data_IF_913240776553
#
_entry.id   IF_913240776553
#
_cell.length_a   1.000
_cell.length_b   1.000
_cell.length_c   1.000
_cell.angle_alpha   90.00
_cell.angle_beta   90.00
_cell.angle_gamma   90.00
#
_symmetry.space_group_name_H-M   'P 1'
#
loop_
_entity.id
_entity.type
_entity.pdbx_description
1 polymer ?
#
# COMPACT_ATOMS: atom_id res chain seq x y z
N UNK A 1 -35.69 2.88 17.14
CA UNK A 1 -35.16 1.86 15.38
C UNK A 1 -33.75 2.70 15.83
N UNK A 2 -32.81 1.97 16.09
CA UNK A 2 -31.23 2.04 15.83
C UNK A 2 -31.15 2.20 14.40
N UNK A 3 -30.47 3.08 13.80
CA UNK A 3 -30.11 2.63 12.25
C UNK A 3 -28.80 1.70 12.02
N UNK A 4 -29.19 0.59 11.48
CA UNK A 4 -28.68 -0.68 11.37
C UNK A 4 -27.49 -0.50 11.00
N UNK A 5 -26.95 0.85 10.46
CA UNK A 5 -25.73 0.81 9.71
C UNK A 5 -24.65 0.89 9.79
N UNK A 6 -24.35 1.90 11.04
CA UNK A 6 -22.93 2.86 11.76
C UNK A 6 -22.53 2.00 12.64
N UNK A 7 -21.67 0.78 12.21
CA UNK A 7 -20.79 0.09 12.71
C UNK A 7 -20.08 1.10 14.04
N UNK A 8 -19.32 1.06 15.68
CA UNK A 8 -19.08 2.06 16.15
C UNK A 8 -17.20 2.07 15.16
N UNK A 9 -17.26 3.18 14.96
CA UNK A 9 -15.23 3.95 15.05
C UNK A 9 -15.17 3.39 16.06
N UNK A 10 -13.83 2.33 15.42
CA UNK A 10 -13.00 1.16 16.37
C UNK A 10 -11.97 2.50 17.00
N UNK A 11 -12.51 2.07 18.40
CA UNK A 11 -12.03 3.00 19.39
C UNK A 11 -10.32 2.66 19.66
N UNK A 12 -10.09 1.21 19.43
CA UNK A 12 -8.38 1.12 19.10
C UNK A 12 -8.19 0.08 18.18
N UNK A 13 -7.65 1.10 17.35
CA UNK A 13 -7.05 0.70 16.19
C UNK A 13 -5.79 -0.12 16.05
N UNK A 14 -5.31 0.11 16.76
CA UNK A 14 -3.67 -0.64 16.94
C UNK A 14 -3.91 -1.99 17.46
N UNK A 15 -4.94 -2.13 17.52
CA UNK A 15 -5.23 -3.65 17.92
C UNK A 15 -5.26 -4.36 16.09
N UNK A 16 -5.24 -3.68 15.31
CA UNK A 16 -5.83 -4.22 13.94
C UNK A 16 -4.06 -4.30 13.37
N UNK A 17 -3.04 -4.05 13.80
CA UNK A 17 -1.71 -4.19 13.18
C UNK A 17 -1.38 -5.76 12.92
N UNK A 18 -2.15 -6.23 13.40
CA UNK A 18 -2.42 -8.05 13.12
C UNK A 18 -0.86 -8.73 13.63
N UNK A 19 -0.26 -8.21 14.03
CA UNK A 19 1.42 -9.00 14.31
C UNK A 19 1.85 -7.71 14.92
N UNK A 20 3.41 -7.89 15.79
CA UNK A 20 3.99 -7.50 16.07
C UNK A 20 5.36 -6.54 15.58
N UNK A 21 5.60 -6.78 14.12
CA UNK A 21 6.08 -6.37 13.22
C UNK A 21 6.23 -5.10 12.83
N UNK A 22 7.76 -4.23 12.46
CA UNK A 22 7.59 -3.44 12.17
C UNK A 22 7.84 -2.67 10.86
N UNK A 23 8.24 -3.97 10.14
CA UNK A 23 7.98 -3.90 8.79
C UNK A 23 7.06 -4.28 8.15
N UNK A 24 6.42 -2.96 6.58
CA UNK A 24 5.38 -3.29 6.37
C UNK A 24 5.50 -3.64 4.62
N UNK A 25 5.22 -4.59 4.11
CA UNK A 25 5.48 -4.74 2.76
C UNK A 25 4.44 -4.59 1.69
N UNK A 26 3.97 -3.41 1.31
CA UNK A 26 2.64 -2.92 0.78
C UNK A 26 3.12 -3.42 -0.93
N UNK A 27 2.28 -4.47 -1.68
CA UNK A 27 1.94 -4.73 -3.18
C UNK A 27 1.04 -3.89 -3.72
N UNK A 28 1.31 -3.18 -4.54
CA UNK A 28 0.53 -2.54 -5.40
C UNK A 28 0.10 -2.55 -6.82
N UNK A 29 -0.64 -2.18 -7.83
CA UNK A 29 -0.65 -3.10 -8.53
C UNK A 29 0.00 -2.63 -10.19
N UNK A 30 1.24 -2.13 -9.96
CA UNK A 30 2.03 -1.38 -11.07
C UNK A 30 2.87 -2.68 -11.91
N UNK A 31 3.14 -1.96 -13.26
CA UNK A 31 3.41 -3.21 -14.44
C UNK A 31 4.43 -3.73 -13.83
N UNK A 32 5.60 -3.84 -12.67
CA UNK A 32 6.98 -4.35 -12.40
C UNK A 32 6.62 -4.45 -11.28
N UNK A 33 5.25 -5.14 -10.86
CA UNK A 33 5.27 -5.44 -8.99
C UNK A 33 6.03 -6.80 -9.11
N UNK A 34 5.66 -7.46 -9.65
CA UNK A 34 6.80 -9.13 -9.77
C UNK A 34 8.19 -9.17 -9.62
N UNK A 35 8.81 -8.09 -10.32
CA UNK A 35 10.00 -7.29 -10.59
C UNK A 35 10.60 -7.09 -9.28
N UNK A 36 9.49 -6.30 -8.58
CA UNK A 36 9.80 -5.72 -7.15
C UNK A 36 9.48 -6.64 -6.40
N UNK A 37 8.81 -7.56 -6.61
CA UNK A 37 8.12 -8.48 -5.51
C UNK A 37 9.81 -9.71 -5.24
N UNK A 38 10.26 -10.08 -6.20
CA UNK A 38 11.58 -10.68 -6.46
C UNK A 38 12.97 -9.33 -5.77
N UNK A 39 12.72 -8.95 -6.54
CA UNK A 39 13.84 -7.72 -5.75
C UNK A 39 13.61 -7.32 -3.99
N UNK A 40 12.50 -7.98 -3.48
CA UNK A 40 12.35 -7.23 -1.87
C UNK A 40 12.46 -8.60 -1.64
N UNK A 41 12.69 -10.08 -1.75
CA UNK A 41 12.62 -11.41 -0.81
C UNK A 41 14.37 -10.97 -1.46
N UNK A 42 15.73 -10.85 -2.05
CA UNK A 42 16.62 -10.31 -2.08
C UNK A 42 16.81 -10.41 -0.90
N UNK A 43 16.68 -8.99 -0.55
CA UNK A 43 16.69 -7.89 0.53
C UNK A 43 16.03 -8.26 2.17
N UNK A 44 15.24 -8.94 1.81
CA UNK A 44 14.37 -8.97 3.02
C UNK A 44 14.31 -10.82 3.39
N UNK A 45 13.78 -11.24 2.86
CA UNK A 45 13.40 -12.75 2.81
C UNK A 45 14.58 -13.54 4.08
N UNK A 46 13.94 -14.40 5.26
CA UNK A 46 14.67 -15.07 5.84
C UNK A 46 15.58 -13.86 6.80
N UNK A 47 15.68 -12.80 6.98
CA UNK A 47 16.70 -11.53 7.40
C UNK A 47 15.35 -10.95 8.45
N UNK A 48 14.47 -9.96 7.90
CA UNK A 48 13.63 -9.25 8.71
C UNK A 48 11.67 -9.88 8.70
N UNK A 49 11.55 -10.19 9.89
CA UNK A 49 10.05 -10.58 10.24
C UNK A 49 9.16 -9.37 9.47
N UNK A 50 7.85 -9.28 8.69
CA UNK A 50 7.18 -8.58 7.59
C UNK A 50 5.91 -8.84 8.03
N UNK A 51 5.04 -7.42 7.72
CA UNK A 51 3.60 -8.56 7.36
C UNK A 51 3.49 -7.58 5.98
N UNK A 52 2.27 -8.13 4.80
CA UNK A 52 1.93 -7.53 3.70
C UNK A 52 0.85 -6.94 3.25
N UNK A 53 0.77 -6.16 2.97
CA UNK A 53 -0.90 -5.59 2.49
C UNK A 53 -0.40 -5.52 1.09
N UNK A 54 -1.82 -6.44 0.91
CA UNK A 54 -2.00 -5.96 -0.66
C UNK A 54 -3.14 -5.00 -1.21
N UNK A 55 -2.69 -4.37 -2.31
CA UNK A 55 -3.98 -3.20 -2.90
C UNK A 55 -4.33 -3.80 -3.83
N UNK A 56 -5.45 -3.27 -3.63
CA UNK A 56 -6.61 -4.21 -4.64
C UNK A 56 -6.29 -5.59 -5.42
N UNK A 57 -5.92 -5.57 -6.98
CA UNK A 57 -5.55 -6.88 -7.80
C UNK A 57 -4.75 -7.33 -7.12
N UNK A 58 -3.41 -6.80 -6.46
CA UNK A 58 -2.06 -7.47 -6.18
C UNK A 58 -2.25 -8.57 -5.35
N UNK A 59 -3.58 -8.48 -4.63
CA UNK A 59 -3.75 -10.09 -3.33
C UNK A 59 -3.88 -10.79 -4.21
N UNK A 60 -4.13 -11.23 -5.91
CA UNK A 60 -4.51 -12.38 -6.70
C UNK A 60 -3.26 -13.05 -7.51
N UNK A 61 -2.07 -12.24 -7.15
CA UNK A 61 -0.70 -12.25 -7.34
C UNK A 61 0.20 -12.63 -6.56
N UNK A 62 -0.29 -12.26 -4.42
CA UNK A 62 0.87 -12.33 -3.98
C UNK A 62 1.31 -13.80 -3.61
N UNK A 63 3.02 -14.21 -3.63
CA UNK A 63 3.12 -15.49 -3.70
C UNK A 63 3.28 -15.97 -2.29
N UNK A 64 2.66 -15.00 -0.96
CA UNK A 64 3.05 -15.20 0.28
C UNK A 64 1.78 -14.85 1.14
N UNK A 65 1.72 -15.25 2.43
CA UNK A 65 0.53 -14.49 3.62
C UNK A 65 0.29 -13.18 3.73
N UNK A 66 -1.08 -13.05 3.52
CA UNK A 66 -1.34 -11.76 3.38
C UNK A 66 -1.85 -11.09 4.80
N UNK A 67 -1.17 -10.29 5.43
CA UNK A 67 -2.01 -9.67 6.87
C UNK A 67 -3.33 -8.53 6.04
N UNK A 68 -2.83 -7.94 5.29
CA UNK A 68 -3.55 -6.61 5.26
C UNK A 68 -4.06 -6.33 3.36
N UNK A 69 -5.52 -6.45 3.93
CA UNK A 69 -6.29 -5.97 2.26
C UNK A 69 -6.49 -4.51 2.13
N UNK A 70 -6.19 -3.94 0.89
CA UNK A 70 -6.59 -2.21 1.44
C UNK A 70 -7.17 -2.04 -0.41
N UNK A 71 -8.28 -1.44 0.06
CA UNK A 71 -9.05 -1.12 -1.31
C UNK A 71 -9.46 0.83 -0.99
N UNK A 72 -8.97 0.97 -2.20
CA UNK A 72 -9.58 2.44 -2.48
C UNK A 72 -10.79 2.58 -3.15
N UNK A 73 -10.78 1.95 -4.13
CA UNK A 73 -12.35 1.44 -5.00
C UNK A 73 -13.51 0.46 -3.99
N UNK A 74 -13.18 0.33 -3.37
CA UNK A 74 -13.69 -0.89 -2.23
C UNK A 74 -15.43 -0.91 -2.77
N UNK A 75 -15.76 0.29 -3.17
CA UNK A 75 -17.35 0.02 -3.75
C UNK A 75 -17.88 -0.57 -5.28
N UNK A 76 -16.41 -0.78 -5.98
CA UNK A 76 -16.72 -1.51 -6.94
C UNK A 76 -16.79 -3.30 -7.07
N UNK A 77 -17.72 -4.05 -7.78
CA UNK A 77 -17.85 -5.03 -7.61
C UNK A 77 -16.57 -5.91 -7.70
N UNK A 78 -15.52 -5.72 -8.63
CA UNK A 78 -14.23 -6.53 -8.75
C UNK A 78 -13.53 -6.18 -7.35
N UNK A 79 -13.35 -5.37 -6.20
CA UNK A 79 -12.87 -5.36 -5.59
C UNK A 79 -13.98 -5.81 -4.41
N UNK A 80 -15.05 -5.71 -4.40
CA UNK A 80 -15.64 -6.89 -3.75
C UNK A 80 -15.42 -8.57 -3.57
N UNK A 81 -15.62 -8.54 -5.12
CA UNK A 81 -14.85 -10.20 -5.38
C UNK A 81 -13.84 -10.52 -4.53
N UNK A 82 -12.65 -9.77 -4.49
CA UNK A 82 -11.50 -10.14 -4.90
C UNK A 82 -11.54 -9.84 -3.29
N UNK A 83 -12.13 -8.94 -2.03
CA UNK A 83 -12.32 -9.45 -1.03
C UNK A 83 -12.71 -10.39 0.06
N UNK A 84 -13.63 -10.94 -0.97
CA UNK A 84 -14.57 -12.29 -0.49
C UNK A 84 -13.86 -13.29 -0.52
N UNK A 85 -12.76 -13.25 -1.48
CA UNK A 85 -12.33 -14.65 -2.20
C UNK A 85 -11.03 -15.01 -0.96
N UNK A 86 -10.66 -13.47 -0.22
CA UNK A 86 -9.70 -13.40 0.90
C UNK A 86 -9.88 -14.11 2.19
N UNK A 87 -8.71 -15.07 2.70
CA UNK A 87 -9.50 -15.80 4.49
C UNK A 87 -9.89 -14.30 4.70
N UNK A 88 -10.14 -15.23 5.98
CA UNK A 88 -11.24 -14.24 7.17
C UNK A 88 -10.43 -13.47 8.09
N UNK A 89 -8.83 -14.37 8.57
CA UNK A 89 -8.04 -13.78 9.14
C UNK A 89 -7.45 -12.36 8.42
N UNK A 90 -7.63 -12.12 6.88
CA UNK A 90 -7.04 -10.93 6.37
C UNK A 90 -8.01 -9.71 7.07
N UNK A 91 -7.61 -8.59 7.22
CA UNK A 91 -7.83 -7.82 8.07
C UNK A 91 -8.04 -6.67 6.54
N UNK A 92 -9.18 -6.30 6.42
CA UNK A 92 -10.13 -5.66 4.93
C UNK A 92 -10.13 -4.16 5.54
N UNK A 93 -9.38 -3.78 4.82
CA UNK A 93 -9.73 -1.91 4.79
C UNK A 93 -9.95 -1.21 3.27
N UNK A 94 -11.09 -0.54 3.90
CA UNK A 94 -11.32 0.24 2.67
C UNK A 94 -11.44 1.74 2.78
N UNK A 95 -11.49 2.32 1.77
CA UNK A 95 -11.99 3.80 1.73
C UNK A 95 -13.56 3.72 1.51
N UNK A 96 -14.23 4.08 2.20
CA UNK A 96 -15.81 4.69 2.20
C UNK A 96 -16.41 3.91 3.03
N UNK A 97 -17.32 4.79 3.36
CA UNK A 97 -18.62 4.21 4.72
C UNK A 97 -19.59 2.61 4.14
N UNK A 98 -20.16 2.75 2.85
CA UNK A 98 -20.52 1.67 2.22
C UNK A 98 -20.33 0.40 1.77
N UNK A 99 -18.36 0.31 2.29
CA UNK A 99 -17.99 -0.99 1.59
C UNK A 99 -18.46 -2.13 3.01
N UNK A 100 -19.54 -2.71 2.19
CA UNK A 100 -19.68 -4.27 2.68
C UNK A 100 -18.40 -4.87 3.08
N UNK A 101 -18.08 -6.06 4.24
CA UNK A 101 -17.12 -6.87 3.60
C UNK A 101 -15.82 -6.52 4.14
N UNK A 102 -15.62 -5.43 4.37
CA UNK A 102 -14.30 -4.78 4.98
C UNK A 102 -14.18 -4.69 6.83
N UNK A 103 -13.80 -5.05 7.29
CA UNK A 103 -13.24 -4.92 9.10
C UNK A 103 -13.02 -3.62 9.12
N UNK A 104 -12.18 -2.71 8.35
CA UNK A 104 -11.91 -1.44 8.86
C UNK A 104 -12.23 -0.33 7.92
N UNK A 105 -12.63 0.41 8.39
CA UNK A 105 -13.33 2.15 7.18
C UNK A 105 -12.86 2.91 7.55
N UNK A 106 -11.91 3.46 6.64
CA UNK A 106 -11.21 4.80 6.87
C UNK A 106 -12.03 6.22 6.55
N UNK A 107 -12.24 7.13 7.40
CA UNK A 107 -13.07 8.08 7.17
C UNK A 107 -11.81 9.27 7.15
N UNK A 108 -12.87 10.37 5.84
CA UNK A 108 -11.80 11.69 5.79
C UNK A 108 -12.22 12.91 7.08
N UNK A 109 -11.52 13.33 7.45
CA UNK A 109 -11.87 14.48 8.20
C UNK A 109 -12.03 15.39 7.31
N UNK A 110 -13.31 16.27 6.58
CA UNK A 110 -13.03 17.74 5.81
C UNK A 110 -14.06 17.34 4.70
N UNK A 111 -13.95 18.61 3.40
CA UNK A 111 -14.70 18.62 2.43
C UNK A 111 -13.55 18.53 1.01
N UNK A 112 -13.71 17.04 0.63
CA UNK A 112 -13.15 16.86 -0.45
C UNK A 112 -12.88 15.08 -0.50
N UNK A 113 -13.39 14.77 -2.07
CA UNK A 113 -12.98 13.66 -2.03
C UNK A 113 -11.77 12.89 -2.20
N UNK A 114 -11.89 11.38 -2.16
CA UNK A 114 -10.37 11.03 -2.44
C UNK A 114 -9.54 11.42 -3.02
N UNK A 115 -8.68 11.99 -3.11
CA UNK A 115 -7.40 12.73 -4.13
C UNK A 115 -6.04 11.29 -3.50
N UNK A 116 -5.67 11.11 -4.34
CA UNK A 116 -4.22 9.82 -4.67
C UNK A 116 -4.88 8.73 -4.96
N UNK A 117 -3.44 7.89 -4.96
CA UNK A 117 -3.64 6.04 -5.27
C UNK A 117 -3.63 5.34 -4.09
N UNK A 118 -4.48 4.36 -4.62
CA UNK A 118 -4.85 3.16 -3.46
C UNK A 118 -3.02 2.87 -2.66
N UNK A 119 -2.22 2.63 -2.96
CA UNK A 119 -1.16 2.71 -2.66
C UNK A 119 -0.50 4.27 -1.36
N UNK A 120 -0.86 5.09 -1.77
CA UNK A 120 -1.07 5.82 -1.20
C UNK A 120 -1.81 5.93 0.09
N UNK A 121 -3.21 5.34 0.04
CA UNK A 121 -4.40 5.05 1.02
C UNK A 121 -3.62 4.39 1.75
N UNK A 122 -2.55 3.22 1.46
CA UNK A 122 -1.98 1.78 1.89
C UNK A 122 -1.01 2.10 2.76
N UNK A 123 0.30 3.28 2.43
CA UNK A 123 1.23 3.77 3.30
C UNK A 123 0.66 4.85 4.16
N UNK A 124 -0.40 5.32 4.06
CA UNK A 124 -1.15 6.05 5.56
C UNK A 124 -1.94 4.96 6.31
N UNK A 125 -2.00 4.27 5.91
CA UNK A 125 -3.05 2.76 6.68
C UNK A 125 -1.77 2.37 7.51
N UNK A 126 -0.76 2.23 6.87
CA UNK A 126 0.69 1.95 7.52
C UNK A 126 1.16 2.51 8.60
N UNK A 127 1.21 3.60 8.11
CA UNK A 127 1.46 4.74 9.36
C UNK A 127 0.52 4.75 9.99
N UNK A 128 -0.63 4.78 10.37
CA UNK A 128 -1.86 4.98 11.27
C UNK A 128 -1.54 3.22 12.24
N UNK A 129 -0.90 2.30 11.79
CA UNK A 129 -0.75 1.18 11.78
C UNK A 129 0.44 0.94 12.89
N UNK A 130 1.05 2.44 12.90
CA UNK A 130 2.72 2.44 13.55
C UNK A 130 3.65 1.33 12.88
N UNK A 131 3.62 1.17 11.66
CA UNK A 131 4.70 0.74 11.43
C UNK A 131 5.64 1.22 10.77
N UNK A 132 7.03 0.96 11.26
CA UNK A 132 7.94 1.96 10.96
C UNK A 132 9.07 1.80 10.46
N UNK A 133 9.06 1.07 9.02
CA UNK A 133 9.44 0.32 7.86
C UNK A 133 8.19 0.12 6.92
N UNK A 134 8.35 0.88 5.76
CA UNK A 134 6.97 0.94 4.73
C UNK A 134 7.73 0.67 3.33
N UNK A 135 8.10 -0.72 2.85
CA UNK A 135 7.81 -0.68 1.60
C UNK A 135 7.18 -0.84 0.37
N UNK A 136 7.32 0.16 -0.76
CA UNK A 136 6.20 -0.10 -1.64
C UNK A 136 6.71 -1.09 -3.07
N UNK A 137 6.32 -1.90 -3.12
CA UNK A 137 6.26 -2.60 -4.37
C UNK A 137 5.04 -2.77 -5.26
N UNK A 138 5.60 -2.50 -6.24
CA UNK A 138 4.41 -1.96 -7.56
C UNK A 138 4.02 -0.71 -7.72
N UNK A 139 4.08 -0.34 -6.45
CA UNK A 139 3.52 1.37 -6.41
C UNK A 139 4.11 2.77 -6.97
N UNK A 140 4.72 2.11 -8.39
CA UNK A 140 5.71 3.20 -8.89
C UNK A 140 5.41 4.62 -9.70
N UNK A 141 4.44 5.04 -9.55
CA UNK A 141 4.03 6.47 -10.05
C UNK A 141 4.52 7.02 -11.06
N UNK A 142 4.85 6.07 -12.38
CA UNK A 142 5.92 6.33 -13.17
C UNK A 142 4.75 6.46 -14.73
N UNK A 143 3.30 6.11 -14.60
CA UNK A 143 2.96 5.61 -15.53
C UNK A 143 3.01 4.81 -17.09
N UNK A 144 3.91 3.81 -15.85
CA UNK A 144 3.60 2.44 -17.16
C UNK A 144 2.69 1.41 -16.90
N UNK A 145 1.73 2.01 -16.41
CA UNK A 145 0.49 1.01 -16.53
C UNK A 145 0.41 0.18 -15.06
N UNK A 146 -0.54 -0.71 -15.44
CA UNK A 146 -0.57 -2.28 -14.07
C UNK A 146 -0.18 -3.18 -14.65
N UNK A 147 0.07 -4.63 -14.48
CA UNK A 147 0.52 -5.46 -14.38
C UNK A 147 -0.39 -6.54 -15.37
N UNK A 148 -1.61 -6.33 -15.20
CA UNK A 148 -2.46 -6.90 -16.18
C UNK A 148 -3.30 -6.02 -17.07
N UNK A 149 -2.41 -4.70 -17.50
CA UNK A 149 -3.03 -3.76 -18.50
C UNK A 149 -2.73 -4.47 -19.93
N UNK A 150 -2.11 -5.58 -19.88
CA UNK A 150 -2.05 -6.16 -21.11
C UNK A 150 -3.30 -7.37 -21.83
N UNK A 151 -4.06 -7.67 -20.30
CA UNK A 151 -4.73 -9.01 -20.47
C UNK A 151 -6.41 -8.21 -20.39
N UNK A 152 -5.82 -7.13 -20.21
CA UNK A 152 -8.27 -6.51 -20.08
C UNK A 152 -8.37 -5.75 -21.28
N UNK A 153 -9.41 -5.82 -22.18
CA UNK A 153 -9.44 -5.21 -23.00
C UNK A 153 -9.33 -3.44 -23.25
N UNK A 154 -8.83 -3.35 -24.27
CA UNK A 154 -8.43 -1.49 -24.33
C UNK A 154 -9.45 -0.54 -23.69
N UNK A 155 -10.75 -0.85 -24.30
CA UNK A 155 -12.23 -0.49 -23.77
C UNK A 155 -12.56 -0.06 -22.49
N UNK A 156 -11.25 -0.94 -21.43
CA UNK A 156 -11.67 -0.83 -20.02
C UNK A 156 -10.75 0.07 -19.67
N UNK A 157 -11.64 1.49 -18.97
CA UNK A 157 -11.19 2.29 -18.41
C UNK A 157 -9.58 2.09 -17.50
N UNK A 158 -9.26 1.05 -16.77
CA UNK A 158 -8.25 0.50 -16.43
C UNK A 158 -7.12 0.27 -16.90
N UNK A 159 -7.42 0.36 -18.32
CA UNK A 159 -6.21 0.37 -19.50
C UNK A 159 -5.72 1.48 -19.67
N UNK A 160 -6.41 2.59 -19.62
CA UNK A 160 -5.52 4.04 -19.60
C UNK A 160 -5.02 5.08 -18.56
N UNK A 161 -5.28 4.21 -17.35
CA UNK A 161 -5.10 4.94 -16.16
C UNK A 161 -3.53 6.16 -15.98
N UNK A 162 -3.95 7.48 -16.04
CA UNK A 162 -2.80 8.37 -15.72
C UNK A 162 -3.17 8.48 -14.20
N UNK A 163 -2.43 8.47 -13.48
CA UNK A 163 -1.83 8.95 -12.06
C UNK A 163 -0.68 10.38 -11.91
N UNK A 164 -0.28 10.76 -12.97
CA UNK A 164 0.68 11.59 -12.84
C UNK A 164 -0.67 13.27 -11.92
N UNK A 165 -1.44 13.28 -12.13
CA UNK A 165 -2.18 14.35 -11.51
C UNK A 165 -2.31 13.75 -9.65
N UNK A 166 -1.91 13.00 -9.63
CA UNK A 166 -1.68 12.41 -7.88
C UNK A 166 0.41 12.92 -7.47
N UNK A 167 1.07 12.69 -7.77
CA UNK A 167 2.40 13.10 -8.15
C UNK A 167 2.85 13.60 -7.06
N UNK A 168 1.92 15.10 -6.87
CA UNK A 168 2.54 15.77 -5.70
C UNK A 168 1.78 15.04 -4.41
N UNK A 169 1.14 14.22 -3.99
CA UNK A 169 1.09 14.09 -2.93
C UNK A 169 1.88 13.32 -2.07
N UNK A 170 2.78 12.18 -3.11
CA UNK A 170 4.01 11.50 -3.14
C UNK A 170 4.85 12.34 -2.56
N UNK A 171 5.30 13.45 -3.47
CA UNK A 171 6.00 14.97 -2.70
C UNK A 171 5.85 14.94 -1.55
N UNK A 172 4.70 15.53 -1.40
CA UNK A 172 3.92 15.69 -0.20
C UNK A 172 4.88 15.16 0.79
N UNK A 173 4.21 14.38 0.82
CA UNK A 173 5.09 12.92 1.99
C UNK A 173 6.29 12.58 2.50
N UNK A 174 6.97 12.91 1.14
CA UNK A 174 8.48 12.43 1.17
C UNK A 174 9.19 13.44 1.34
N UNK A 175 9.23 14.96 1.45
CA UNK A 175 9.47 16.33 1.93
C UNK A 175 8.95 16.03 3.26
N UNK A 176 8.39 15.24 4.01
CA UNK A 176 7.71 15.37 5.43
C UNK A 176 8.88 14.85 6.29
N UNK A 177 8.98 15.01 7.87
CA UNK A 177 10.17 13.73 8.85
C UNK A 177 8.92 12.10 8.66
N UNK A 178 7.61 12.26 8.37
CA UNK A 178 7.14 10.86 7.95
C UNK A 178 7.20 9.98 6.69
N UNK A 179 8.19 11.01 5.71
CA UNK A 179 8.69 10.15 4.54
C UNK A 179 10.04 9.29 4.75
N UNK A 180 10.75 9.41 6.12
CA UNK A 180 11.74 8.67 6.38
C UNK A 180 11.42 7.03 6.53
N UNK A 181 9.84 6.84 6.99
CA UNK A 181 9.75 5.61 6.89
C UNK A 181 9.48 4.71 5.78
N UNK A 182 9.21 5.16 4.73
CA UNK A 182 8.79 4.76 4.02
C UNK A 182 10.15 4.81 2.88
N UNK A 183 10.45 3.20 1.85
CA UNK A 183 11.44 3.26 0.91
C UNK A 183 10.10 2.48 -0.22
N UNK A 184 10.58 2.10 -1.71
CA UNK A 184 10.14 2.12 -2.93
C UNK A 184 10.95 1.16 -3.55
N UNK A 185 11.07 0.20 -4.26
CA UNK A 185 11.40 -1.27 -4.92
C UNK A 185 11.60 -0.19 -6.08
N UNK A 186 10.83 0.28 -6.61
CA UNK A 186 10.96 1.13 -8.53
C UNK A 186 10.05 2.69 -8.51
N UNK A 187 10.38 3.07 -9.76
CA UNK A 187 9.69 4.42 -10.41
C UNK A 187 9.91 5.47 -9.42
N UNK A 188 8.90 6.57 -9.94
CA UNK A 188 9.24 7.86 -9.63
C UNK A 188 9.11 7.86 -8.03
N UNK A 189 8.40 6.69 -7.46
CA UNK A 189 8.29 6.63 -5.47
C UNK A 189 9.58 6.62 -5.13
N UNK A 190 10.50 5.50 -5.64
CA UNK A 190 11.79 5.32 -5.07
C UNK A 190 13.11 6.54 -5.29
N UNK A 191 12.49 7.45 -6.62
CA UNK A 191 13.12 8.75 -6.58
C UNK A 191 13.00 9.39 -5.47
N UNK A 192 11.60 9.32 -5.39
CA UNK A 192 10.73 10.31 -3.95
C UNK A 192 11.45 9.91 -2.44
N UNK A 193 11.15 8.65 -2.35
CA UNK A 193 11.81 7.81 -0.87
C UNK A 193 12.90 7.26 -0.70
N UNK A 194 13.74 7.03 -1.59
CA UNK A 194 14.73 5.74 -1.84
C UNK A 194 14.42 4.74 -2.12
N UNK A 195 15.53 3.73 -2.23
CA UNK A 195 14.74 2.18 -2.42
C UNK A 195 15.44 1.65 -0.69
N UNK A 196 14.78 0.49 -0.64
CA UNK A 196 14.49 -0.01 0.64
C UNK A 196 16.41 -1.14 0.66
N UNK A 197 17.11 -0.55 1.70
CA UNK A 197 18.50 -1.24 1.79
C UNK A 197 18.16 -2.84 3.04
N UNK A 198 19.32 -3.71 3.33
CA UNK A 198 19.31 -4.35 4.00
C UNK A 198 19.20 -3.83 5.89
N UNK A 199 20.07 -2.33 5.59
CA UNK A 199 20.70 -1.85 7.00
C UNK A 199 19.43 -1.07 7.38
N UNK A 200 18.47 -0.62 6.00
CA UNK A 200 17.31 -0.07 6.65
C UNK A 200 16.48 -0.09 7.28
N UNK A 201 16.36 -1.48 6.71
CA UNK A 201 15.22 -2.57 7.21
C UNK A 201 15.36 -3.24 8.49
N UNK A 202 16.95 -3.31 8.88
CA UNK A 202 17.55 -3.92 10.33
C UNK A 202 17.46 -2.57 11.30
N UNK A 203 17.14 -1.40 11.16
CA UNK A 203 17.26 0.14 11.73
C UNK A 203 18.55 -0.03 12.24
N UNK A 204 19.73 -0.20 11.30
CA UNK A 204 21.37 -0.02 11.21
C UNK A 204 21.62 1.56 10.62
N UNK A 205 21.92 2.25 10.71
CA UNK A 205 22.61 3.83 10.45
C UNK A 205 23.31 2.89 8.95
N UNK A 206 22.53 3.67 7.87
CA UNK A 206 22.89 3.42 6.50
C UNK A 206 24.08 4.13 6.67
N UNK A 207 25.05 3.41 6.34
CA UNK A 207 26.63 3.98 5.84
C UNK A 207 26.79 4.68 4.60
N UNK A 208 26.70 6.08 5.34
CA UNK A 208 27.22 7.19 4.05
C UNK A 208 28.23 6.50 2.92
N UNK A 209 27.82 6.32 1.66
CA UNK A 209 28.62 6.42 0.61
C UNK A 209 29.25 7.78 0.23
N UNK A 210 30.90 7.55 1.03
CA UNK A 210 31.96 8.83 0.58
C UNK A 210 31.49 9.15 -0.89
N UNK A 211 30.66 10.27 -1.19
CA UNK A 211 30.75 10.99 -2.10
C UNK A 211 29.20 11.52 -2.61
N UNK A 212 28.10 11.45 -1.58
CA UNK A 212 26.89 12.05 -1.77
C UNK A 212 27.36 13.11 -0.62
N UNK A 213 27.66 14.22 -1.26
CA UNK A 213 27.40 15.41 -0.44
C UNK A 213 25.97 16.02 -1.61
N UNK A 214 25.71 16.91 -0.28
CA UNK A 214 24.32 17.07 -0.88
C UNK A 214 24.51 18.93 -1.83
#
# INVERSE_FOLDING_TARGET
>A
MEDPGVMPIIQDYMSLKGSDNDVLLIIGDGRHVLDDIGAWYDIAEGIVPYDTACVNYSALICPHGIQHYMAGDAHMTDMQNVARKLPKSVIKHAWNPRAAGFNVRWIRNGRGGWNGTSGNLAYKIGLALDYTRIVLAGCPMDNSGNWYTDIIPETDVKAHKDHRHHMWKWMEMSLRPIGRFCRSMSGNTADLFGKPTREWLLHLPETLIEGDDP
#
